data_IF_509768463763
#
_entry.id   IF_509768463763
#
_cell.length_a   1.000
_cell.length_b   1.000
_cell.length_c   1.000
_cell.angle_alpha   90.00
_cell.angle_beta   90.00
_cell.angle_gamma   90.00
#
_symmetry.space_group_name_H-M   'P 1'
#
loop_
_entity.id
_entity.type
_entity.pdbx_description
1 polymer ?
#
# COMPACT_ATOMS: atom_id res chain seq x y z
N UNK A 1 6.30 -26.04 -44.49
CA UNK A 1 6.96 -25.68 -43.03
C UNK A 1 8.24 -26.09 -42.69
N UNK A 2 9.41 -26.00 -43.55
CA UNK A 2 11.42 -25.83 -43.60
C UNK A 2 11.87 -24.90 -43.66
N UNK A 3 10.72 -23.53 -44.12
CA UNK A 3 10.95 -22.28 -44.26
C UNK A 3 10.69 -21.63 -42.98
N UNK A 4 10.17 -21.88 -42.16
CA UNK A 4 9.79 -21.54 -40.73
C UNK A 4 10.92 -21.76 -39.70
N UNK A 5 11.26 -22.92 -39.98
CA UNK A 5 12.31 -23.72 -39.09
C UNK A 5 13.57 -22.56 -39.09
N UNK A 6 14.01 -22.58 -40.42
CA UNK A 6 14.81 -21.95 -41.16
C UNK A 6 15.13 -20.44 -40.23
N UNK A 7 13.85 -19.82 -40.77
CA UNK A 7 13.88 -18.46 -40.11
C UNK A 7 14.11 -18.31 -38.59
N UNK A 8 14.01 -19.72 -37.95
CA UNK A 8 13.71 -19.00 -36.30
C UNK A 8 15.39 -19.73 -36.10
N UNK A 9 16.27 -20.72 -36.79
CA UNK A 9 17.39 -20.87 -36.82
C UNK A 9 18.46 -19.85 -36.78
N UNK A 10 17.96 -19.01 -38.21
CA UNK A 10 19.00 -17.78 -38.60
C UNK A 10 18.63 -17.02 -37.45
N UNK A 11 17.36 -16.56 -36.52
CA UNK A 11 17.17 -15.36 -35.43
C UNK A 11 17.92 -16.06 -34.24
N UNK A 12 18.21 -17.13 -33.92
CA UNK A 12 18.62 -18.06 -32.75
C UNK A 12 20.44 -17.59 -33.27
N UNK A 13 20.62 -17.92 -33.92
CA UNK A 13 22.17 -17.96 -34.64
C UNK A 13 22.89 -16.44 -34.51
N UNK A 14 21.98 -15.42 -35.12
CA UNK A 14 22.41 -13.77 -34.73
C UNK A 14 22.20 -13.16 -33.63
N UNK A 15 20.94 -13.64 -32.88
CA UNK A 15 21.01 -13.78 -31.23
C UNK A 15 22.25 -14.80 -30.60
N UNK A 16 23.07 -15.28 -30.48
CA UNK A 16 24.18 -16.48 -30.06
C UNK A 16 25.15 -15.37 -30.49
N UNK A 17 25.47 -15.06 -31.85
CA UNK A 17 26.39 -14.39 -32.31
C UNK A 17 26.56 -12.76 -31.42
N UNK A 18 25.23 -12.22 -31.49
CA UNK A 18 25.34 -11.01 -30.41
C UNK A 18 25.50 -10.60 -29.07
N UNK A 19 25.18 -11.85 -28.78
CA UNK A 19 25.79 -12.43 -26.98
C UNK A 19 27.04 -12.52 -26.76
N UNK A 20 27.85 -12.95 -27.96
CA UNK A 20 29.24 -13.88 -28.18
C UNK A 20 29.68 -12.25 -27.97
N UNK A 21 29.80 -11.25 -28.82
CA UNK A 21 30.40 -10.57 -29.36
C UNK A 21 30.26 -9.33 -28.71
N UNK A 22 28.92 -9.15 -27.63
CA UNK A 22 29.23 -8.11 -26.20
C UNK A 22 29.62 -8.79 -24.95
N UNK A 23 30.32 -10.00 -24.75
CA UNK A 23 31.08 -10.36 -23.86
C UNK A 23 32.71 -10.30 -23.96
N UNK A 24 33.15 -9.65 -24.98
CA UNK A 24 34.41 -9.12 -25.25
C UNK A 24 34.68 -7.72 -25.12
N UNK A 25 33.67 -6.63 -25.00
CA UNK A 25 33.92 -5.52 -24.75
C UNK A 25 33.33 -5.07 -23.35
N UNK A 26 34.45 -5.30 -22.25
CA UNK A 26 33.84 -4.22 -21.26
C UNK A 26 34.84 -3.52 -20.96
N UNK A 27 33.78 -1.89 -20.53
CA UNK A 27 34.46 -1.26 -20.36
C UNK A 27 34.14 -1.24 -18.71
N UNK A 28 34.76 -0.35 -17.98
CA UNK A 28 35.01 -0.57 -16.64
C UNK A 28 33.51 -0.52 -16.11
N UNK A 29 33.22 -0.83 -15.08
CA UNK A 29 32.00 -0.96 -14.42
C UNK A 29 31.81 0.49 -13.75
N UNK A 30 32.21 1.43 -13.75
CA UNK A 30 31.68 2.83 -12.72
C UNK A 30 30.95 3.70 -13.45
N UNK A 31 30.93 3.44 -14.73
CA UNK A 31 30.45 5.15 -15.47
C UNK A 31 28.98 4.63 -16.40
N UNK A 32 29.44 2.85 -17.23
CA UNK A 32 28.13 2.67 -17.81
C UNK A 32 26.67 2.21 -16.90
N UNK A 33 26.64 2.11 -15.79
CA UNK A 33 25.58 2.11 -14.64
C UNK A 33 25.16 3.68 -14.47
N UNK A 34 25.51 4.76 -14.72
CA UNK A 34 24.81 5.98 -14.38
C UNK A 34 24.27 6.66 -15.02
N UNK A 35 23.87 5.87 -16.21
CA UNK A 35 23.11 6.41 -17.57
C UNK A 35 22.02 5.24 -18.05
N UNK A 36 20.84 5.15 -17.07
CA UNK A 36 19.86 4.72 -17.31
C UNK A 36 19.17 6.15 -17.98
N UNK A 37 19.14 6.39 -19.10
CA UNK A 37 18.54 7.77 -19.34
C UNK A 37 17.56 8.50 -18.17
N UNK A 38 17.45 9.71 -18.28
CA UNK A 38 16.28 10.43 -17.52
C UNK A 38 15.10 9.73 -17.70
N UNK A 39 14.75 9.61 -19.15
CA UNK A 39 13.39 9.19 -19.72
C UNK A 39 13.17 7.85 -19.36
N UNK A 40 14.00 6.56 -19.36
CA UNK A 40 14.18 5.20 -18.74
C UNK A 40 13.84 5.01 -17.35
N UNK A 41 14.62 6.28 -16.65
CA UNK A 41 14.05 6.31 -15.18
C UNK A 41 12.63 7.06 -14.65
N UNK A 42 12.19 7.90 -15.61
CA UNK A 42 10.89 8.60 -15.98
C UNK A 42 9.89 7.41 -16.34
N UNK A 43 9.81 6.52 -17.13
CA UNK A 43 8.92 5.72 -18.01
C UNK A 43 7.90 4.82 -17.03
N UNK A 44 8.04 4.38 -15.83
CA UNK A 44 7.17 4.23 -14.59
C UNK A 44 6.20 5.46 -14.15
N UNK A 45 6.83 6.77 -14.57
CA UNK A 45 6.35 7.94 -13.72
C UNK A 45 5.44 8.37 -14.62
N UNK A 46 5.60 8.63 -15.94
CA UNK A 46 4.78 8.58 -16.56
C UNK A 46 3.64 8.11 -17.13
N UNK A 47 3.61 6.66 -16.53
CA UNK A 47 2.12 5.87 -16.24
C UNK A 47 1.45 6.10 -15.17
N UNK A 48 2.59 6.76 -14.36
CA UNK A 48 1.22 6.74 -13.08
C UNK A 48 1.10 8.40 -13.00
N UNK A 49 1.76 9.28 -14.29
CA UNK A 49 0.83 10.42 -14.31
C UNK A 49 0.02 10.67 -15.81
N UNK A 50 -0.57 9.06 -16.16
CA UNK A 50 -1.06 8.61 -17.22
C UNK A 50 -2.53 8.69 -17.27
N UNK A 51 -3.20 8.79 -15.59
CA UNK A 51 -4.62 9.38 -15.28
C UNK A 51 -4.80 10.50 -15.41
N UNK A 52 -3.73 11.69 -15.13
CA UNK A 52 -4.23 12.82 -15.26
C UNK A 52 -4.31 13.28 -17.00
N UNK A 53 -5.42 13.81 -17.50
CA UNK A 53 -5.69 13.98 -18.65
C UNK A 53 -4.39 15.26 -19.06
N UNK A 54 -3.97 15.72 -20.11
CA UNK A 54 -2.95 17.04 -20.78
C UNK A 54 -3.16 17.99 -20.16
N UNK A 55 -4.62 18.27 -20.00
CA UNK A 55 -5.00 19.58 -19.79
C UNK A 55 -4.60 19.49 -17.69
N UNK A 56 -5.04 18.73 -17.78
CA UNK A 56 -4.78 18.73 -15.58
C UNK A 56 -3.60 18.27 -15.28
N UNK A 57 -2.54 18.21 -16.37
CA UNK A 57 -1.00 18.06 -15.85
C UNK A 57 -0.98 19.17 -16.47
N UNK A 58 -0.90 20.45 -17.61
CA UNK A 58 -0.86 21.18 -17.85
C UNK A 58 -1.02 22.63 -16.54
N UNK A 59 -2.35 21.97 -16.16
CA UNK A 59 -3.05 23.03 -14.90
C UNK A 59 -2.45 23.22 -13.92
N UNK A 60 -1.61 21.65 -13.66
CA UNK A 60 -1.01 21.91 -12.31
C UNK A 60 0.52 21.85 -12.52
N UNK A 61 0.92 21.69 -13.62
CA UNK A 61 2.32 22.40 -13.94
C UNK A 61 2.46 24.00 -13.78
N UNK A 62 1.24 24.06 -14.66
CA UNK A 62 1.69 25.96 -14.26
C UNK A 62 1.49 26.39 -12.83
N UNK A 63 0.36 26.02 -11.98
CA UNK A 63 0.16 25.95 -10.80
C UNK A 63 1.75 25.79 -10.05
N UNK A 64 2.09 24.72 -10.13
CA UNK A 64 3.44 24.77 -9.50
C UNK A 64 4.70 25.48 -9.70
N UNK A 65 4.95 25.92 -11.40
CA UNK A 65 5.75 26.88 -11.30
C UNK A 65 5.55 28.34 -10.49
N UNK A 66 3.95 28.50 -10.91
CA UNK A 66 3.62 29.88 -10.35
C UNK A 66 4.48 30.06 -8.53
N UNK A 67 3.81 28.90 -7.65
CA UNK A 67 4.42 28.43 -6.14
C UNK A 67 6.01 28.44 -6.46
N UNK A 68 6.40 28.10 -7.67
CA UNK A 68 8.04 27.61 -7.20
C UNK A 68 8.44 29.06 -7.56
N UNK A 69 8.11 30.15 -8.61
CA UNK A 69 8.41 31.72 -9.17
C UNK A 69 8.41 32.74 -7.80
N UNK A 70 6.98 32.63 -7.19
CA UNK A 70 6.94 33.07 -5.45
C UNK A 70 7.64 32.60 -4.67
N UNK A 71 8.35 31.56 -4.69
CA UNK A 71 9.18 30.86 -3.62
C UNK A 71 8.66 30.63 -2.22
N UNK A 72 7.09 30.11 -2.76
CA UNK A 72 6.03 29.21 -1.89
C UNK A 72 6.87 28.12 -1.10
N UNK A 73 6.53 27.96 -0.04
CA UNK A 73 7.01 27.07 1.19
C UNK A 73 6.56 25.42 0.26
N UNK A 74 7.60 24.36 0.73
CA UNK A 74 7.67 22.87 0.07
C UNK A 74 6.29 22.47 0.25
N UNK A 75 5.82 22.44 1.42
CA UNK A 75 4.62 22.23 1.88
C UNK A 75 3.15 22.23 0.79
N UNK A 76 3.06 23.38 0.21
CA UNK A 76 2.14 24.26 -0.93
C UNK A 76 2.39 23.85 -2.00
N UNK A 77 3.55 22.88 -2.04
CA UNK A 77 4.04 22.44 -3.76
C UNK A 77 3.38 20.84 -3.78
N UNK A 78 3.53 20.25 -2.24
CA UNK A 78 3.27 18.74 -1.81
C UNK A 78 1.67 18.86 -1.74
N UNK A 79 0.79 20.16 -1.38
CA UNK A 79 -0.14 19.83 -0.70
C UNK A 79 -0.62 20.22 -2.77
N UNK A 80 -0.55 20.49 -3.48
CA UNK A 80 -0.75 21.01 -4.38
C UNK A 80 -1.07 19.44 -4.93
N UNK A 81 0.48 18.50 -5.33
CA UNK A 81 0.28 17.14 -5.37
C UNK A 81 -0.71 16.27 -4.56
N UNK A 82 -1.87 16.93 -4.05
CA UNK A 82 -3.03 15.78 -3.24
C UNK A 82 -2.10 15.58 -2.12
N UNK A 83 -0.68 16.29 -1.32
CA UNK A 83 -0.08 15.32 0.02
C UNK A 83 0.99 14.13 -0.62
N UNK A 84 1.44 14.02 -1.55
CA UNK A 84 2.01 13.19 -2.15
C UNK A 84 3.47 13.79 -2.92
N UNK A 85 4.75 14.01 -1.88
CA UNK A 85 6.01 14.29 -2.64
C UNK A 85 6.82 13.23 -3.94
N UNK A 86 6.22 11.83 -3.84
CA UNK A 86 6.52 11.53 -5.11
C UNK A 86 6.17 11.87 -5.64
N UNK A 87 4.54 12.08 -6.28
CA UNK A 87 3.76 12.81 -7.32
C UNK A 87 4.47 14.72 -7.69
N UNK A 88 4.51 15.25 -6.55
CA UNK A 88 4.99 16.58 -6.35
C UNK A 88 7.04 16.21 -7.53
N UNK A 89 7.48 15.05 -6.53
CA UNK A 89 9.20 14.89 -7.23
C UNK A 89 9.01 14.77 -8.96
N UNK A 90 8.15 14.25 -9.33
CA UNK A 90 8.14 13.29 -10.73
C UNK A 90 7.22 14.71 -11.29
N UNK A 91 6.53 15.56 -11.13
CA UNK A 91 5.96 16.76 -11.93
C UNK A 91 7.39 17.58 -12.13
N UNK A 92 7.69 17.79 -11.00
CA UNK A 92 8.92 18.80 -10.99
C UNK A 92 10.09 17.93 -11.84
N UNK A 93 10.31 17.09 -12.21
CA UNK A 93 11.63 16.22 -13.05
C UNK A 93 11.12 16.51 -14.14
N UNK A 94 9.82 16.32 -14.64
CA UNK A 94 9.46 16.65 -16.12
C UNK A 94 9.98 17.97 -16.11
N UNK A 95 9.20 19.05 -15.40
CA UNK A 95 9.13 20.55 -15.92
C UNK A 95 10.72 20.76 -15.85
N UNK A 96 11.67 19.45 -15.28
CA UNK A 96 13.14 20.44 -15.18
C UNK A 96 13.52 19.84 -17.02
N UNK A 97 13.46 18.92 -17.38
CA UNK A 97 13.52 18.08 -18.46
C UNK A 97 12.62 18.85 -20.03
N UNK A 98 11.52 19.65 -19.98
CA UNK A 98 11.20 20.36 -20.48
C UNK A 98 11.86 21.72 -20.66
N UNK A 99 12.60 22.61 -19.39
CA UNK A 99 13.14 24.01 -19.36
C UNK A 99 14.19 23.23 -19.72
N UNK A 100 14.82 21.98 -19.75
CA UNK A 100 16.33 21.88 -20.20
C UNK A 100 16.34 22.01 -21.90
N UNK A 101 15.28 21.03 -22.20
CA UNK A 101 15.02 20.75 -23.71
C UNK A 101 14.70 22.36 -24.30
N UNK A 102 13.75 23.05 -24.04
CA UNK A 102 13.24 24.58 -24.41
C UNK A 102 14.87 25.43 -23.96
N UNK A 103 15.99 25.24 -23.46
CA UNK A 103 17.17 26.10 -22.90
C UNK A 103 16.63 27.01 -22.14
N UNK A 104 15.65 26.81 -20.86
CA UNK A 104 15.75 27.86 -19.92
C UNK A 104 16.03 27.51 -19.10
N UNK A 105 17.31 27.90 -19.28
CA UNK A 105 18.36 27.43 -17.99
C UNK A 105 18.12 28.33 -16.93
N UNK A 106 17.81 29.43 -16.61
CA UNK A 106 17.28 30.01 -15.32
C UNK A 106 15.54 29.17 -14.56
N UNK A 107 15.02 28.67 -15.57
CA UNK A 107 13.80 28.07 -14.94
C UNK A 107 14.07 26.64 -14.37
N UNK A 108 14.94 25.62 -15.11
CA UNK A 108 15.54 24.61 -14.79
C UNK A 108 16.32 25.41 -12.94
N UNK A 109 17.30 25.49 -13.60
CA UNK A 109 17.69 26.19 -12.31
C UNK A 109 17.18 26.14 -10.61
N UNK A 110 15.90 26.95 -10.68
CA UNK A 110 15.07 27.26 -9.56
C UNK A 110 14.46 25.62 -9.73
N UNK A 111 14.06 25.07 -10.53
CA UNK A 111 13.32 23.69 -10.39
C UNK A 111 14.01 22.81 -9.43
N UNK A 112 15.32 22.65 -10.02
CA UNK A 112 16.40 21.78 -9.41
C UNK A 112 16.45 22.43 -7.55
N UNK A 113 16.64 23.52 -7.81
CA UNK A 113 17.05 24.16 -6.28
C UNK A 113 15.53 23.64 -5.04
N UNK A 114 14.20 23.53 -5.88
CA UNK A 114 13.03 23.01 -4.92
C UNK A 114 13.16 21.48 -4.93
N UNK A 115 13.39 20.85 -6.43
CA UNK A 115 13.84 19.36 -6.80
C UNK A 115 14.77 18.99 -5.05
N UNK A 116 16.00 19.42 -4.95
CA UNK A 116 16.98 19.40 -3.88
C UNK A 116 16.57 19.75 -2.45
N UNK A 117 15.31 20.32 -2.67
CA UNK A 117 14.80 20.77 -1.48
C UNK A 117 13.96 19.60 -0.41
N UNK A 118 13.09 19.54 -1.64
CA UNK A 118 12.03 18.34 -1.32
C UNK A 118 12.33 17.28 -0.89
N UNK A 119 13.57 16.48 -1.89
CA UNK A 119 14.25 15.20 -1.82
C UNK A 119 14.65 15.47 -0.42
N UNK A 120 15.38 16.47 0.27
CA UNK A 120 16.13 16.74 1.56
C UNK A 120 14.91 16.32 2.26
N UNK A 121 13.96 16.81 2.43
CA UNK A 121 12.64 16.85 3.30
C UNK A 121 11.71 15.73 3.32
N UNK A 122 11.57 15.07 2.10
CA UNK A 122 10.54 13.66 2.01
C UNK A 122 11.65 12.60 1.29
N UNK A 123 12.51 12.50 1.56
CA UNK A 123 13.59 11.70 0.80
C UNK A 123 12.90 9.85 0.79
N UNK A 124 12.43 9.55 2.46
CA UNK A 124 12.06 8.24 2.64
C UNK A 124 10.94 8.06 1.60
N UNK A 125 9.99 9.00 1.73
CA UNK A 125 8.52 8.85 1.10
C UNK A 125 8.54 8.94 -0.77
N UNK A 126 9.79 9.48 -0.80
CA UNK A 126 9.87 9.50 -2.62
C UNK A 126 10.74 8.45 -2.87
N UNK A 127 11.97 8.12 -2.24
CA UNK A 127 12.25 7.01 -2.26
C UNK A 127 11.51 5.61 -2.13
N UNK A 128 10.28 5.42 -1.18
CA UNK A 128 9.39 4.61 -1.06
C UNK A 128 8.49 4.55 -2.40
N UNK A 129 7.98 5.79 -2.49
CA UNK A 129 6.96 5.82 -3.77
C UNK A 129 7.73 5.56 -5.56
N UNK A 130 8.90 5.99 -4.89
CA UNK A 130 9.73 4.88 -6.23
C UNK A 130 9.92 3.97 -6.39
N UNK A 131 10.31 3.16 -5.70
CA UNK A 131 10.49 1.42 -5.06
C UNK A 131 9.13 0.82 -5.38
N UNK A 132 7.80 1.20 -5.03
CA UNK A 132 6.83 0.30 -5.21
C UNK A 132 6.11 0.61 -6.29
N UNK A 133 6.25 1.82 -7.56
CA UNK A 133 5.24 2.32 -8.37
C UNK A 133 5.17 0.92 -9.11
N UNK A 134 5.96 0.40 -9.89
CA UNK A 134 5.86 -0.66 -10.72
C UNK A 134 4.64 -1.65 -10.19
N UNK A 135 4.86 -2.13 -8.91
CA UNK A 135 4.20 -2.77 -8.17
C UNK A 135 3.04 -2.55 -8.01
N UNK A 136 2.37 -1.09 -7.84
CA UNK A 136 1.09 -0.46 -7.69
C UNK A 136 0.65 -0.26 -9.16
N UNK A 137 1.13 0.15 -10.02
CA UNK A 137 0.87 0.28 -11.36
C UNK A 137 0.41 -1.23 -12.10
N UNK A 138 1.17 -2.28 -11.70
CA UNK A 138 0.74 -3.24 -12.41
C UNK A 138 -0.16 -4.63 -11.67
N UNK A 139 -0.43 -3.58 -10.40
CA UNK A 139 -1.40 -4.58 -9.31
C UNK A 139 -3.20 -3.41 -9.45
N UNK A 140 -3.34 -2.61 -9.22
CA UNK A 140 -4.35 -1.41 -9.39
C UNK A 140 -4.75 -0.71 -10.55
N UNK A 141 -5.58 -1.08 -11.62
CA UNK A 141 -5.70 -0.27 -12.39
C UNK A 141 -6.75 0.85 -12.24
N UNK A 142 -7.19 1.24 -11.19
CA UNK A 142 -7.97 2.46 -10.67
C UNK A 142 -6.21 3.55 -9.94
N UNK A 143 -6.30 4.89 -10.89
CA UNK A 143 -5.00 5.25 -10.27
C UNK A 143 -5.28 6.21 -9.39
N UNK A 144 -6.74 6.26 -8.96
CA UNK A 144 -6.75 7.29 -7.97
C UNK A 144 -6.81 6.38 -6.41
N UNK A 145 -7.19 5.20 -6.73
CA UNK A 145 -6.81 3.48 -5.76
C UNK A 145 -5.38 4.04 -5.70
N UNK A 146 -4.74 3.95 -6.54
CA UNK A 146 -2.91 3.85 -6.62
C UNK A 146 -2.30 4.72 -5.44
N UNK A 147 -2.92 5.81 -5.77
CA UNK A 147 -2.75 7.24 -5.21
C UNK A 147 -2.79 7.10 -3.75
N UNK A 148 -4.09 6.51 -3.62
CA UNK A 148 -4.72 6.37 -2.41
C UNK A 148 -3.68 5.20 -1.44
N UNK A 149 -3.32 4.24 -2.23
CA UNK A 149 -2.60 3.00 -1.10
C UNK A 149 -1.32 3.54 -1.21
N UNK A 150 -0.59 3.90 -2.04
CA UNK A 150 0.58 4.52 -2.04
C UNK A 150 0.73 6.06 -0.96
N UNK A 151 0.02 6.68 -0.57
CA UNK A 151 -0.39 7.26 0.79
C UNK A 151 -0.72 6.59 2.31
N UNK A 152 -1.54 5.53 1.85
CA UNK A 152 -1.21 5.13 2.84
C UNK A 152 0.05 4.07 3.10
N UNK A 153 0.61 3.60 1.88
CA UNK A 153 2.22 3.01 2.48
C UNK A 153 3.09 4.13 2.94
N UNK A 154 3.03 5.49 2.74
CA UNK A 154 3.75 6.58 3.30
C UNK A 154 3.28 6.53 5.13
N UNK A 155 1.99 7.09 5.11
CA UNK A 155 1.90 7.41 6.10
C UNK A 155 2.00 6.18 7.27
N UNK A 156 1.75 4.79 6.92
CA UNK A 156 1.83 3.27 8.23
C UNK A 156 2.95 2.79 7.92
N UNK A 157 3.91 2.62 6.95
CA UNK A 157 5.01 1.87 6.46
C UNK A 157 6.19 2.65 6.68
N UNK A 158 6.36 4.29 5.87
CA UNK A 158 7.66 4.67 5.93
C UNK A 158 7.85 5.23 7.50
N UNK A 159 6.28 6.23 7.70
CA UNK A 159 6.08 7.08 8.66
C UNK A 159 5.78 6.34 10.23
N UNK A 160 4.95 5.50 10.52
CA UNK A 160 4.23 5.45 11.47
C UNK A 160 4.96 3.76 12.00
N UNK A 161 5.13 3.03 10.94
CA UNK A 161 5.74 1.40 11.34
C UNK A 161 4.62 0.59 11.59
N UNK A 162 3.44 0.69 11.59
CA UNK A 162 1.81 0.05 11.97
C UNK A 162 1.32 -0.72 11.15
N UNK A 163 1.80 -1.78 11.35
CA UNK A 163 0.66 -3.25 10.24
C UNK A 163 -0.58 -3.20 11.00
N UNK A 164 -0.99 -3.04 12.06
CA UNK A 164 -2.45 -2.58 12.29
C UNK A 164 -2.77 -2.00 11.61
N UNK A 165 -2.68 -0.61 11.89
CA UNK A 165 -2.81 0.47 11.36
C UNK A 165 -3.09 0.89 9.79
N UNK A 166 -2.26 -0.13 8.87
CA UNK A 166 -2.61 -0.43 7.50
C UNK A 166 -3.44 -0.98 7.74
N UNK A 167 -3.35 -2.70 8.13
CA UNK A 167 -4.32 -3.33 7.71
C UNK A 167 -5.82 -2.90 8.19
N UNK A 168 -5.75 -2.06 9.05
CA UNK A 168 -6.96 -1.50 9.29
C UNK A 168 -7.18 -0.59 8.60
N UNK A 169 -6.67 0.47 7.90
CA UNK A 169 -7.51 1.73 6.72
C UNK A 169 -7.31 0.32 5.12
N UNK A 170 -6.31 -0.73 5.03
CA UNK A 170 -7.09 -1.11 3.96
C UNK A 170 -8.25 -2.01 3.97
N UNK A 171 -9.03 -2.49 5.21
CA UNK A 171 -10.32 -2.93 5.18
C UNK A 171 -11.09 -1.86 5.19
N UNK A 172 -10.80 -0.52 5.43
CA UNK A 172 -11.63 0.29 5.26
C UNK A 172 -11.61 0.68 3.46
N UNK A 173 -10.30 0.51 2.95
CA UNK A 173 -10.83 1.03 1.40
C UNK A 173 -11.01 -0.03 0.59
N UNK A 174 -10.56 -1.26 0.99
CA UNK A 174 -11.16 -2.68 -0.24
C UNK A 174 -12.58 -3.44 0.34
N UNK A 175 -13.29 -3.87 -0.51
CA UNK A 175 -13.95 -4.39 -0.05
C UNK A 175 -13.49 -5.88 -0.09
N UNK A 176 -14.49 -6.67 0.42
CA UNK A 176 -14.38 -8.28 0.68
C UNK A 176 -13.62 -8.79 -0.94
N UNK A 177 -14.27 -8.70 -1.89
CA UNK A 177 -13.68 -9.32 -3.19
C UNK A 177 -12.23 -9.42 -3.93
N UNK A 178 -12.01 -7.36 -3.41
CA UNK A 178 -10.76 -7.36 -3.56
C UNK A 178 -9.52 -7.11 -2.54
N UNK A 179 -9.74 -6.80 -1.35
CA UNK A 179 -8.94 -7.10 -0.07
C UNK A 179 -8.10 -8.11 -0.40
N UNK A 180 -7.70 -9.24 -0.38
CA UNK A 180 -6.61 -10.21 -0.96
C UNK A 180 -5.64 -9.62 -1.72
N UNK A 181 -6.14 -9.03 -3.12
CA UNK A 181 -5.63 -9.09 -4.60
C UNK A 181 -4.95 -7.51 -3.97
N UNK A 182 -5.71 -6.49 -3.06
CA UNK A 182 -4.69 -5.36 -2.41
C UNK A 182 -3.87 -5.78 -1.47
N UNK A 183 -3.90 -7.06 -0.37
CA UNK A 183 -2.82 -7.44 0.20
C UNK A 183 -1.79 -7.94 -0.60
N UNK A 184 -2.16 -8.86 -1.70
CA UNK A 184 -0.98 -9.22 -2.78
C UNK A 184 0.21 -8.36 -3.07
N UNK A 185 -0.70 -6.95 -3.86
CA UNK A 185 -0.27 -6.30 -4.62
C UNK A 185 0.90 -5.20 -3.44
N UNK A 186 0.10 -4.76 -2.64
CA UNK A 186 0.78 -4.45 -1.11
C UNK A 186 2.47 -5.35 -0.83
N UNK A 187 2.35 -6.24 -0.37
CA UNK A 187 3.25 -7.57 -0.31
C UNK A 187 4.62 -7.60 -1.43
N UNK A 188 4.01 -7.26 -3.14
CA UNK A 188 4.93 -7.47 -3.81
C UNK A 188 5.40 -5.91 -4.01
N UNK A 189 4.96 -4.70 -3.20
CA UNK A 189 5.58 -3.34 -3.31
C UNK A 189 6.66 -3.51 -2.21
N UNK A 190 6.25 -4.07 -1.07
CA UNK A 190 6.98 -3.62 -0.35
C UNK A 190 8.58 -4.75 -0.12
N UNK A 191 8.20 -5.84 -1.21
CA UNK A 191 9.39 -6.78 -1.60
C UNK A 191 9.92 -6.16 -2.56
N UNK A 192 9.50 -5.29 -3.36
CA UNK A 192 9.94 -4.45 -3.97
C UNK A 192 11.03 -3.00 -3.21
N UNK A 193 10.52 -2.38 -2.57
CA UNK A 193 11.32 -1.68 -1.76
C UNK A 193 12.20 -2.26 -0.72
N UNK A 194 12.12 -3.49 -0.28
CA UNK A 194 13.04 -4.07 0.24
C UNK A 194 14.27 -4.40 -0.82
N UNK A 195 14.52 -4.97 -2.22
CA UNK A 195 15.23 -4.95 -3.58
C UNK A 195 15.90 -4.21 -3.79
N UNK A 196 15.37 -2.90 -3.47
CA UNK A 196 15.47 -1.56 -4.33
C UNK A 196 17.30 -1.42 -4.08
N UNK A 197 18.00 -0.71 -4.39
CA UNK A 197 19.29 -0.33 -4.25
C UNK A 197 19.90 0.43 -3.53
N UNK A 198 18.50 1.75 -2.95
CA UNK A 198 17.93 2.45 -1.83
C UNK A 198 16.82 2.10 -1.55
N UNK A 199 16.89 1.00 -0.29
CA UNK A 199 15.00 0.80 0.46
C UNK A 199 14.90 2.11 0.99
N UNK A 200 13.80 2.52 1.01
CA UNK A 200 12.88 3.66 1.94
C UNK A 200 13.12 3.65 3.22
N UNK A 201 13.27 2.57 4.23
CA UNK A 201 14.19 1.82 5.12
C UNK A 201 14.95 0.96 5.62
N UNK A 202 15.98 1.03 6.84
CA UNK A 202 16.18 -0.08 7.38
C UNK A 202 15.64 -1.56 6.99
N UNK A 203 15.88 -2.48 6.04
CA UNK A 203 15.49 -3.83 4.98
C UNK A 203 15.17 -4.35 6.55
N UNK A 204 15.42 -4.89 7.40
CA UNK A 204 15.18 -5.69 8.85
C UNK A 204 13.72 -5.17 9.52
N UNK A 205 13.10 -3.88 9.31
CA UNK A 205 12.03 -3.38 9.41
C UNK A 205 11.01 -3.38 8.43
N UNK A 206 11.68 -3.44 7.12
CA UNK A 206 10.54 -3.55 5.96
C UNK A 206 9.88 -5.52 5.74
N UNK A 207 11.19 -6.32 6.32
CA UNK A 207 11.01 -7.71 6.13
C UNK A 207 10.06 -8.28 7.38
N UNK A 208 9.78 -7.39 8.54
CA UNK A 208 8.87 -7.66 9.60
C UNK A 208 7.43 -7.27 9.21
N UNK A 209 7.65 -6.38 8.58
CA UNK A 209 6.12 -5.70 7.90
C UNK A 209 5.91 -6.52 7.23
N UNK A 210 6.55 -7.00 6.36
CA UNK A 210 6.28 -7.96 5.07
C UNK A 210 6.08 -9.47 5.49
N UNK A 211 6.54 -10.13 7.06
CA UNK A 211 6.00 -11.06 7.30
C UNK A 211 4.99 -10.83 7.83
N UNK A 212 4.40 -9.86 8.91
CA UNK A 212 3.29 -9.70 9.33
C UNK A 212 2.34 -9.46 8.40
N UNK A 213 2.57 -8.54 7.03
CA UNK A 213 1.35 -8.54 6.06
C UNK A 213 0.97 -10.20 5.21
N UNK A 214 2.00 -11.16 5.46
CA UNK A 214 1.81 -12.15 5.03
C UNK A 214 0.60 -13.19 5.73
N UNK A 215 0.76 -12.70 7.31
CA UNK A 215 0.07 -13.37 7.78
C UNK A 215 -1.44 -12.77 8.37
N UNK A 216 -1.47 -11.00 7.77
CA UNK A 216 -2.51 -10.79 7.57
C UNK A 216 -3.56 -11.38 6.06
N UNK A 217 -2.91 -11.93 5.57
CA UNK A 217 -3.58 -12.87 4.58
C UNK A 217 -5.26 -13.60 5.21
N UNK A 218 -4.95 -14.62 6.17
CA UNK A 218 -5.63 -14.66 7.22
C UNK A 218 -7.12 -13.70 7.30
N UNK A 219 -6.56 -12.64 7.34
CA UNK A 219 -7.96 -11.26 7.47
C UNK A 219 -9.03 -11.94 6.40
N UNK A 220 -8.27 -12.04 5.27
CA UNK A 220 -9.40 -12.46 3.98
C UNK A 220 -10.78 -13.48 4.23
N UNK A 221 -9.95 -14.68 5.04
CA UNK A 221 -11.16 -15.91 5.28
C UNK A 221 -11.89 -15.04 7.01
N UNK A 222 -11.49 -14.20 7.58
CA UNK A 222 -12.14 -13.76 8.46
C UNK A 222 -12.66 -13.20 8.04
N UNK A 223 -13.14 -12.07 7.34
CA UNK A 223 -13.90 -11.53 6.44
C UNK A 223 -15.24 -11.89 5.70
N UNK A 224 -14.73 -13.41 5.25
CA UNK A 224 -15.72 -14.29 4.73
C UNK A 224 -16.61 -14.79 6.06
N UNK A 225 -15.92 -15.09 6.88
CA UNK A 225 -16.48 -15.53 8.30
C UNK A 225 -17.22 -14.63 8.81
N UNK A 226 -16.80 -13.57 9.21
CA UNK A 226 -17.70 -12.04 9.30
C UNK A 226 -19.36 -12.19 8.55
N UNK A 227 -19.14 -12.16 6.96
CA UNK A 227 -19.82 -12.47 6.05
C UNK A 227 -21.18 -13.38 6.29
N UNK A 228 -20.91 -14.51 6.70
CA UNK A 228 -21.41 -15.92 7.15
C UNK A 228 -22.39 -15.57 8.43
N UNK A 229 -21.51 -14.72 9.11
CA UNK A 229 -21.80 -14.74 10.28
C UNK A 229 -23.20 -13.57 10.36
N UNK A 230 -22.71 -12.16 9.85
CA UNK A 230 -23.79 -11.15 9.75
C UNK A 230 -25.00 -11.39 8.28
N UNK A 231 -25.24 -12.69 7.92
CA UNK A 231 -26.24 -13.43 6.93
C UNK A 231 -27.27 -13.63 8.07
N UNK A 232 -26.48 -14.47 9.11
CA UNK A 232 -27.72 -15.22 9.93
C UNK A 232 -27.71 -13.87 11.20
N UNK A 233 -27.50 -13.05 11.31
CA UNK A 233 -28.00 -11.67 12.02
C UNK A 233 -29.37 -11.26 11.80
N UNK A 234 -30.35 -11.31 11.85
CA UNK A 234 -31.58 -10.81 11.47
C UNK A 234 -32.19 -9.15 12.18
N UNK A 235 -31.63 -9.04 13.17
CA UNK A 235 -31.72 -7.88 14.28
C UNK A 235 -30.84 -7.38 14.21
N UNK A 236 -29.69 -7.15 13.51
CA UNK A 236 -28.84 -6.11 13.62
C UNK A 236 -28.95 -4.69 13.81
N UNK A 237 -29.06 -4.02 15.01
CA UNK A 237 -28.87 -3.05 15.14
C UNK A 237 -28.08 -1.79 14.29
N UNK A 238 -26.75 -2.06 14.34
CA UNK A 238 -25.96 -1.27 13.39
C UNK A 238 -25.69 -1.88 12.13
N UNK A 239 -25.36 -1.73 11.52
CA UNK A 239 -25.33 -1.80 9.65
C UNK A 239 -24.34 -2.06 9.12
N UNK A 240 -23.55 -3.37 9.76
CA UNK A 240 -22.47 -3.97 9.90
C UNK A 240 -22.22 -4.42 8.37
N UNK A 241 -20.89 -4.02 7.73
CA UNK A 241 -20.57 -4.70 6.66
C UNK A 241 -19.33 -5.88 6.99
N UNK A 242 -18.82 -6.85 6.05
CA UNK A 242 -18.13 -7.90 6.43
C UNK A 242 -16.15 -6.58 6.85
N UNK A 243 -16.22 -5.88 6.38
CA UNK A 243 -15.04 -4.94 6.28
C UNK A 243 -15.25 -4.55 7.83
N UNK A 244 -16.41 -3.50 8.37
CA UNK A 244 -15.99 -3.06 9.23
C UNK A 244 -16.39 -3.74 10.44
N UNK A 245 -16.98 -4.89 10.45
CA UNK A 245 -16.65 -5.72 11.96
C UNK A 245 -15.78 -6.48 12.30
N UNK A 246 -14.85 -6.62 10.45
CA UNK A 246 -13.27 -6.88 10.56
C UNK A 246 -12.64 -6.06 11.05
N UNK A 247 -12.69 -5.07 11.38
CA UNK A 247 -12.28 -3.42 11.44
C UNK A 247 -12.31 -3.72 12.90
N UNK A 248 -13.47 -3.83 13.16
CA UNK A 248 -14.21 -3.47 14.54
C UNK A 248 -13.25 -5.01 15.86
N UNK A 249 -13.03 -6.18 15.04
CA UNK A 249 -12.23 -7.29 15.46
C UNK A 249 -10.83 -7.02 15.63
N UNK A 250 -10.09 -6.16 14.81
CA UNK A 250 -8.69 -5.62 14.77
C UNK A 250 -8.39 -4.66 15.67
N UNK A 251 -9.80 -3.79 15.71
CA UNK A 251 -9.83 -2.71 16.93
C UNK A 251 -9.44 -3.46 18.13
N UNK A 252 -9.77 -4.59 18.68
CA UNK A 252 -9.92 -5.44 19.66
C UNK A 252 -8.42 -5.68 20.07
N UNK A 253 -7.71 -6.22 19.33
CA UNK A 253 -6.54 -6.47 19.59
C UNK A 253 -5.54 -5.50 19.85
N UNK A 254 -5.38 -4.32 20.22
CA UNK A 254 -5.53 -3.39 20.88
C UNK A 254 -6.03 -3.31 22.74
N UNK A 255 -7.62 -2.70 22.77
CA UNK A 255 -8.13 -2.18 23.32
C UNK A 255 -8.47 -3.53 24.81
N UNK A 256 -8.37 -4.94 23.76
CA UNK A 256 -8.56 -5.97 24.73
C UNK A 256 -10.03 -5.78 24.43
N UNK A 257 -10.74 -6.65 24.91
CA UNK A 257 -11.97 -6.72 25.03
C UNK A 257 -12.61 -7.14 26.66
N UNK A 258 -13.71 -6.60 26.81
CA UNK A 258 -14.48 -7.27 28.74
C UNK A 258 -15.40 -7.49 28.58
N UNK A 259 -15.87 -7.84 29.08
CA UNK A 259 -17.76 -8.46 29.56
C UNK A 259 -18.37 -7.95 28.76
N UNK A 260 -18.22 -6.31 29.53
CA UNK A 260 -19.65 -5.27 28.90
C UNK A 260 -19.15 -4.85 27.40
N UNK A 261 -18.08 -4.83 26.58
CA UNK A 261 -18.22 -4.70 25.26
C UNK A 261 -18.19 -5.87 24.52
N UNK A 262 -18.18 -7.01 25.19
CA UNK A 262 -18.51 -8.49 24.61
C UNK A 262 -19.93 -8.44 23.98
N UNK A 263 -20.94 -8.32 25.60
CA UNK A 263 -22.32 -7.89 25.55
C UNK A 263 -22.83 -7.24 24.60
N UNK A 264 -22.18 -5.90 24.30
CA UNK A 264 -22.71 -4.77 24.24
C UNK A 264 -22.58 -4.72 21.96
N UNK A 265 -21.41 -5.51 21.70
CA UNK A 265 -21.00 -6.04 20.34
C UNK A 265 -22.42 -7.19 20.29
N UNK A 266 -22.85 -8.24 21.06
CA UNK A 266 -23.19 -8.91 20.83
C UNK A 266 -24.97 -8.45 20.29
N UNK A 267 -25.04 -7.52 21.72
CA UNK A 267 -26.39 -6.52 20.74
C UNK A 267 -26.02 -5.70 19.66
N UNK A 268 -25.29 -5.47 19.79
CA UNK A 268 -25.26 -4.28 18.50
C UNK A 268 -25.88 -5.60 17.31
N UNK A 269 -24.63 -6.84 17.00
CA UNK A 269 -25.12 -7.48 15.80
C UNK A 269 -26.55 -8.78 16.22
N UNK A 270 -27.04 -8.79 17.21
CA UNK A 270 -27.95 -9.78 17.04
C UNK A 270 -29.48 -9.23 18.11
N UNK A 271 -29.74 -8.33 18.81
CA UNK A 271 -30.59 -7.80 19.68
C UNK A 271 -30.55 -8.87 21.13
N UNK A 272 -31.68 -8.10 21.61
CA UNK A 272 -31.53 -9.14 23.25
C UNK A 272 -32.17 -10.76 23.05
N UNK A 273 -32.16 -10.99 22.27
CA UNK A 273 -32.67 -12.58 22.46
C UNK A 273 -31.39 -13.59 23.09
N UNK A 274 -31.67 -14.14 24.19
CA UNK A 274 -30.95 -14.91 24.52
C UNK A 274 -30.11 -15.86 23.97
N UNK A 275 -30.62 -16.79 23.43
CA UNK A 275 -30.56 -17.69 22.22
C UNK A 275 -29.34 -17.08 21.09
N UNK A 276 -29.58 -15.92 20.73
CA UNK A 276 -29.30 -15.20 19.62
C UNK A 276 -28.04 -14.70 20.00
N UNK A 277 -27.97 -13.94 21.82
CA UNK A 277 -26.67 -13.60 22.69
C UNK A 277 -25.40 -14.51 22.47
N UNK A 278 -26.48 -16.26 23.05
CA UNK A 278 -25.17 -16.85 23.11
C UNK A 278 -24.61 -17.40 21.82
N UNK A 279 -25.43 -17.57 20.81
CA UNK A 279 -25.00 -17.74 19.77
C UNK A 279 -23.78 -16.70 19.09
N UNK A 280 -24.31 -15.76 18.98
CA UNK A 280 -23.10 -14.33 19.19
C UNK A 280 -21.65 -14.39 19.88
N UNK A 281 -22.28 -14.52 20.93
CA UNK A 281 -21.00 -15.39 21.70
C UNK A 281 -19.85 -16.19 21.44
N UNK A 282 -20.45 -17.18 21.10
CA UNK A 282 -19.86 -17.96 20.53
C UNK A 282 -18.92 -18.11 19.16
N UNK A 283 -19.30 -17.25 18.07
CA UNK A 283 -19.23 -16.94 16.57
C UNK A 283 -18.17 -15.93 16.79
N UNK A 284 -18.24 -14.67 18.02
CA UNK A 284 -17.34 -13.43 18.66
C UNK A 284 -16.34 -14.61 19.03
N UNK A 285 -16.18 -15.39 19.82
CA UNK A 285 -15.22 -15.84 20.46
C UNK A 285 -14.25 -16.84 19.42
N UNK A 286 -14.85 -17.70 18.56
CA UNK A 286 -14.10 -18.25 17.43
C UNK A 286 -13.38 -16.99 16.15
N UNK A 287 -14.14 -15.53 15.93
CA UNK A 287 -13.55 -14.81 15.45
C UNK A 287 -12.54 -14.43 15.52
N UNK A 288 -12.66 -13.81 16.52
CA UNK A 288 -11.78 -13.72 17.82
C UNK A 288 -10.13 -14.51 17.79
N UNK A 289 -10.36 -15.85 18.12
CA UNK A 289 -9.76 -16.86 18.20
C UNK A 289 -8.78 -17.03 16.81
N UNK A 290 -9.29 -16.36 15.85
CA UNK A 290 -8.54 -16.66 14.12
C UNK A 290 -7.63 -15.44 13.66
N UNK A 291 -8.51 -14.24 14.28
CA UNK A 291 -7.28 -13.24 14.26
C UNK A 291 -5.78 -13.11 14.58
N UNK A 292 -5.01 -12.96 13.25
CA UNK A 292 -3.27 -13.55 13.38
C UNK A 292 -2.56 -12.65 14.65
N UNK A 293 -2.32 -13.68 14.89
CA UNK A 293 -1.11 -13.11 16.37
C UNK A 293 0.11 -11.91 15.85
N UNK A 294 -0.06 -11.66 15.13
CA UNK A 294 1.12 -10.41 15.07
C UNK A 294 0.41 -9.15 14.46
N UNK A 295 -1.08 -9.51 14.62
CA UNK A 295 -2.02 -8.10 15.18
C UNK A 295 -2.02 -7.83 16.62
N UNK A 296 -2.22 -8.49 17.44
CA UNK A 296 -2.03 -8.71 18.89
C UNK A 296 -1.24 -7.82 19.52
N UNK A 297 -1.24 -6.97 20.52
CA UNK A 297 -0.15 -6.10 21.20
C UNK A 297 0.76 -7.28 22.03
N UNK A 298 0.36 -8.01 22.51
CA UNK A 298 1.20 -9.16 23.15
C UNK A 298 0.32 -10.21 23.26
N UNK A 299 0.99 -11.37 23.36
CA UNK A 299 -0.12 -12.68 23.25
C UNK A 299 -0.63 -13.33 24.57
N UNK A 300 -0.18 -12.31 25.63
CA UNK A 300 -1.10 -12.60 26.84
C UNK A 300 -2.46 -11.09 27.18
N UNK A 301 -2.39 -10.27 25.75
CA UNK A 301 -3.62 -9.75 25.77
C UNK A 301 -4.21 -10.94 24.72
N UNK A 302 -4.64 -11.45 23.87
CA UNK A 302 -4.82 -12.11 23.25
C UNK A 302 -5.77 -13.17 24.34
N UNK A 303 -5.24 -14.17 25.70
CA UNK A 303 -5.47 -14.75 26.11
C UNK A 303 -6.53 -14.17 27.22
N UNK A 304 -5.93 -12.98 27.66
CA UNK A 304 -7.46 -11.87 28.54
C UNK A 304 -8.81 -12.25 27.69
N UNK A 305 -8.23 -11.49 26.54
CA UNK A 305 -9.21 -11.17 25.93
C UNK A 305 -10.43 -12.35 25.75
N UNK A 306 -10.01 -13.97 25.15
CA UNK A 306 -10.53 -14.63 24.73
C UNK A 306 -10.99 -15.19 26.43
N UNK A 307 -10.66 -15.03 27.42
CA UNK A 307 -10.84 -15.54 29.00
C UNK A 307 -12.33 -14.50 29.21
N UNK A 308 -12.16 -13.36 29.50
CA UNK A 308 -13.12 -12.43 29.16
C UNK A 308 -14.44 -12.80 28.65
N UNK A 309 -14.13 -13.12 27.34
CA UNK A 309 -15.70 -13.99 26.69
C UNK A 309 -15.78 -14.79 26.79
N UNK A 310 -15.22 -15.96 27.20
CA UNK A 310 -15.45 -17.25 27.84
C UNK A 310 -16.16 -17.26 28.71
N UNK A 311 -15.35 -16.09 30.05
CA UNK A 311 -16.42 -16.36 31.24
C UNK A 311 -17.76 -15.26 31.10
N UNK A 312 -18.72 -15.08 29.98
CA UNK A 312 -19.77 -14.68 30.04
C UNK A 312 -20.64 -15.95 29.01
N UNK A 313 -20.21 -16.98 28.82
CA UNK A 313 -20.87 -18.34 28.79
C UNK A 313 -21.44 -18.83 30.05
N UNK A 314 -20.61 -18.50 31.10
CA UNK A 314 -20.90 -19.31 32.41
C UNK A 314 -21.64 -17.88 32.93
N UNK A 315 -21.58 -16.99 32.99
CA UNK A 315 -22.88 -16.24 33.42
C UNK A 315 -24.19 -16.06 32.39
N UNK A 316 -24.44 -17.17 31.46
CA UNK A 316 -25.53 -17.16 30.99
C UNK A 316 -25.91 -18.78 30.68
N UNK A 317 -26.04 -18.73 32.26
CA UNK A 317 -26.84 -20.27 31.80
C UNK A 317 -28.24 -20.27 31.69
N UNK A 318 -28.58 -20.89 30.49
CA UNK A 318 -30.14 -20.75 30.08
C UNK A 318 -30.93 -20.27 30.97
N UNK A 319 -31.77 -19.31 30.88
CA UNK A 319 -32.94 -18.42 31.34
C UNK A 319 -33.96 -19.77 30.68
#
# INVERSE_FOLDING_TARGET
MEEVAMIFSQHVERSAKALHQRRIQLPKPAQALAQVSAAERLAPWHEQLAHLDTSALEQLMLALQQLVERRAPLNQLVHLTDNDPTQTYTILQVMIEQAEVEARKAKAAKLHAYLNRLQRAHSSEITAGLNICAALVAGIDDPNLRQAVRRLYYDKIVLKQSLRELVQQMLGMFSIEYFEHALTVLRRALADDIAAETPSRPTQKLCALLTGLKTAGELSNLMQECKQFLIQCHHSTVPYTPATLTQRLVGLTLSGINAFEAERLCQELNGDQPEAQQRALNILYNLMRQLPLDLWSDPRHRQRSLDAVQAMFVSHPGA
#
